data_IF_504173995611
#
_entry.id   IF_504173995611
#
_cell.length_a   1.000
_cell.length_b   1.000
_cell.length_c   1.000
_cell.angle_alpha   90.00
_cell.angle_beta   90.00
_cell.angle_gamma   90.00
#
_symmetry.space_group_name_H-M   'P 1'
#
loop_
_entity.id
_entity.type
_entity.pdbx_description
1 polymer ?
#
# COMPACT_ATOMS: atom_id res chain seq x y z
N UNK A 1 -4.65 -15.44 -14.30
CA UNK A 1 -3.36 -15.78 -14.52
C UNK A 1 -2.02 -15.31 -13.73
N UNK A 2 -1.92 -14.14 -13.87
CA UNK A 2 -0.79 -13.37 -13.28
C UNK A 2 -1.30 -13.24 -11.64
N UNK A 3 -2.56 -12.81 -11.07
CA UNK A 3 -3.14 -12.87 -9.58
C UNK A 3 -2.73 -14.39 -9.07
N UNK A 4 -2.83 -15.36 -9.67
CA UNK A 4 -2.69 -16.49 -9.25
C UNK A 4 -1.40 -16.84 -8.89
N UNK A 5 -0.19 -16.18 -9.95
CA UNK A 5 0.90 -16.37 -9.88
C UNK A 5 1.67 -15.68 -8.85
N UNK A 6 1.08 -14.68 -8.59
CA UNK A 6 1.72 -13.71 -7.42
C UNK A 6 1.24 -14.10 -5.64
N UNK A 7 -0.50 -14.24 -5.94
CA UNK A 7 -0.66 -14.36 -4.82
C UNK A 7 -0.08 -16.06 -4.18
N UNK A 8 -0.62 -16.67 -5.04
CA UNK A 8 -0.08 -18.66 -5.02
C UNK A 8 1.19 -19.08 -4.94
N UNK A 9 2.01 -18.27 -5.56
CA UNK A 9 3.07 -19.01 -6.06
C UNK A 9 4.09 -18.14 -5.48
N UNK A 10 4.20 -16.63 -6.03
CA UNK A 10 5.59 -15.43 -5.43
C UNK A 10 5.31 -15.42 -4.32
N UNK A 11 4.28 -14.94 -3.51
CA UNK A 11 3.72 -14.62 -2.00
C UNK A 11 4.35 -15.65 -1.21
N UNK A 12 3.65 -16.86 -1.25
CA UNK A 12 4.20 -17.86 -0.64
C UNK A 12 5.51 -18.05 -0.02
N UNK A 13 6.66 -17.72 -1.28
CA UNK A 13 7.80 -18.16 -1.61
C UNK A 13 8.67 -16.77 -0.58
N UNK A 14 7.80 -15.70 -0.98
CA UNK A 14 8.71 -14.37 0.12
C UNK A 14 7.40 -13.96 0.37
N UNK A 15 6.80 -14.33 1.49
CA UNK A 15 5.60 -13.48 2.49
C UNK A 15 5.66 -12.25 2.50
N UNK A 16 6.52 -11.56 2.20
CA UNK A 16 6.70 -9.92 2.84
C UNK A 16 6.80 -9.07 1.14
N UNK A 17 6.99 -10.06 0.10
CA UNK A 17 7.36 -9.55 -1.26
C UNK A 17 5.99 -8.31 -1.29
N UNK A 18 4.80 -8.56 -0.94
CA UNK A 18 3.81 -6.85 -1.41
C UNK A 18 4.22 -5.74 -0.26
N UNK A 19 4.22 -6.05 0.95
CA UNK A 19 4.85 -4.78 1.93
C UNK A 19 5.98 -4.56 1.38
N UNK A 20 7.07 -4.80 1.47
CA UNK A 20 8.42 -5.03 1.30
C UNK A 20 8.72 -3.65 -0.32
N UNK A 21 7.71 -4.06 -1.29
CA UNK A 21 7.81 -3.17 -2.59
C UNK A 21 6.18 -2.19 -2.64
N UNK A 22 6.13 -2.27 -1.45
CA UNK A 22 4.41 -1.36 -1.96
C UNK A 22 4.80 -0.31 -2.45
N UNK A 23 5.61 1.02 -1.63
CA UNK A 23 6.07 1.91 -1.75
C UNK A 23 6.80 1.61 -3.49
N UNK A 24 7.57 1.31 -3.62
CA UNK A 24 8.27 0.95 -4.83
C UNK A 24 7.27 1.27 -6.24
N UNK A 25 6.11 0.67 -6.14
CA UNK A 25 5.05 0.28 -6.91
C UNK A 25 4.51 1.40 -7.11
N UNK A 26 4.69 2.53 -5.80
CA UNK A 26 3.40 3.55 -6.11
C UNK A 26 4.19 4.53 -7.18
N UNK A 27 5.85 4.64 -6.45
CA UNK A 27 6.30 5.47 -7.12
C UNK A 27 6.85 4.70 -9.10
N UNK A 28 7.02 3.79 -9.14
CA UNK A 28 7.03 3.04 -10.48
C UNK A 28 5.79 3.49 -11.67
N UNK A 29 4.90 2.64 -10.53
CA UNK A 29 3.43 2.45 -12.04
C UNK A 29 3.21 4.03 -12.02
N UNK A 30 3.36 5.44 -11.25
CA UNK A 30 3.58 6.60 -11.65
C UNK A 30 4.78 7.31 -12.35
N UNK A 31 5.41 6.67 -12.64
CA UNK A 31 6.75 6.90 -13.37
C UNK A 31 7.39 8.14 -12.49
N UNK A 32 7.82 8.07 -11.33
CA UNK A 32 8.03 9.20 -10.77
C UNK A 32 9.40 9.46 -10.54
N UNK A 33 10.69 9.98 -10.97
CA UNK A 33 11.59 9.94 -11.32
C UNK A 33 12.46 10.70 -9.91
N UNK A 34 11.68 11.48 -9.55
CA UNK A 34 12.39 13.31 -8.75
C UNK A 34 12.64 12.57 -7.17
N UNK A 35 12.30 11.59 -6.91
CA UNK A 35 12.53 10.72 -5.22
C UNK A 35 14.21 10.39 -5.43
N UNK A 36 14.80 10.72 -4.35
CA UNK A 36 16.34 10.04 -4.49
C UNK A 36 16.78 8.38 -4.53
N UNK A 37 16.04 8.09 -3.60
CA UNK A 37 15.74 6.61 -3.30
C UNK A 37 14.70 5.60 -4.58
N UNK A 38 13.59 5.94 -4.67
CA UNK A 38 12.52 5.15 -5.77
C UNK A 38 12.61 5.55 -7.10
N UNK A 39 11.65 4.56 -7.81
CA UNK A 39 11.97 4.21 -9.22
C UNK A 39 13.78 4.78 -9.83
N UNK A 40 14.59 4.15 -9.44
CA UNK A 40 16.05 4.58 -9.56
C UNK A 40 16.65 3.49 -10.11
N UNK A 41 15.85 1.96 -10.53
CA UNK A 41 16.97 0.86 -10.68
C UNK A 41 16.34 1.11 -12.56
N UNK A 42 17.38 0.49 -13.29
CA UNK A 42 17.83 0.55 -14.51
C UNK A 42 16.77 0.20 -15.45
N UNK A 43 16.50 1.23 -16.47
CA UNK A 43 15.05 0.84 -17.10
C UNK A 43 15.53 1.34 -18.50
N UNK A 44 15.22 0.79 -19.49
CA UNK A 44 15.46 1.16 -20.94
C UNK A 44 13.89 2.10 -21.09
N UNK A 45 13.69 3.30 -21.78
CA UNK A 45 12.63 3.95 -22.51
C UNK A 45 11.59 2.91 -22.85
N UNK A 46 11.86 1.90 -23.44
CA UNK A 46 10.76 0.57 -23.95
C UNK A 46 10.09 0.16 -22.72
N UNK A 47 10.86 0.00 -22.00
CA UNK A 47 10.41 -0.58 -20.34
C UNK A 47 9.70 0.39 -19.78
N UNK A 48 9.85 1.49 -19.66
CA UNK A 48 9.27 2.33 -18.77
C UNK A 48 7.75 2.91 -19.79
N UNK A 49 7.87 2.51 -21.15
CA UNK A 49 6.41 2.58 -21.80
C UNK A 49 5.94 1.65 -21.54
N UNK A 50 5.95 0.91 -21.74
CA UNK A 50 6.02 -0.56 -21.47
C UNK A 50 4.95 -1.39 -19.77
N UNK A 51 6.16 -0.98 -18.95
CA UNK A 51 5.59 -1.38 -17.06
C UNK A 51 5.54 -0.09 -16.33
N UNK A 52 5.48 1.02 -16.97
CA UNK A 52 4.67 2.46 -15.63
C UNK A 52 3.56 2.51 -16.64
N UNK A 53 2.89 2.74 -15.72
CA UNK A 53 1.05 3.10 -15.66
C UNK A 53 1.32 4.63 -15.43
N UNK A 54 1.58 5.24 -16.18
CA UNK A 54 1.41 7.02 -15.83
C UNK A 54 0.70 7.79 -16.40
N UNK A 55 0.06 8.55 -15.94
CA UNK A 55 -0.94 9.12 -16.57
C UNK A 55 -2.50 9.34 -15.82
N UNK A 56 -3.29 10.26 -15.82
CA UNK A 56 -4.23 10.11 -14.93
C UNK A 56 -5.45 8.61 -15.69
N UNK A 57 -5.42 8.55 -16.84
CA UNK A 57 -5.88 7.26 -17.68
C UNK A 57 -5.89 5.98 -17.38
N UNK A 58 -4.81 5.84 -16.59
CA UNK A 58 -4.34 4.65 -15.78
C UNK A 58 -4.57 4.55 -14.64
N UNK A 59 -4.88 5.62 -13.94
CA UNK A 59 -5.12 5.75 -12.32
C UNK A 59 -5.80 4.41 -11.97
N UNK A 60 -7.22 3.84 -12.60
CA UNK A 60 -7.89 2.64 -12.14
C UNK A 60 -6.67 1.66 -12.40
N UNK A 61 -6.10 1.41 -12.95
CA UNK A 61 -5.41 0.28 -12.99
C UNK A 61 -4.25 0.31 -11.69
N UNK A 62 -3.81 1.29 -11.83
CA UNK A 62 -2.84 1.52 -10.84
C UNK A 62 -3.40 1.20 -9.46
N UNK A 63 -4.49 1.54 -9.07
CA UNK A 63 -5.50 1.26 -7.97
C UNK A 63 -5.96 0.15 -7.92
N UNK A 64 -6.18 -0.74 -9.05
CA UNK A 64 -7.02 -2.38 -9.07
C UNK A 64 -5.23 -2.74 -8.42
N UNK A 65 -3.83 -2.45 -8.70
CA UNK A 65 -3.01 -3.38 -8.22
C UNK A 65 -2.88 -2.53 -6.96
N UNK A 66 -2.54 -1.47 -6.11
CA UNK A 66 -2.69 -1.12 -4.78
C UNK A 66 -3.64 -1.98 -4.08
N UNK A 67 -4.94 -1.99 -4.44
CA UNK A 67 -5.68 -2.70 -3.70
C UNK A 67 -5.82 -4.12 -3.61
N UNK A 68 -5.16 -4.77 -4.40
CA UNK A 68 -5.05 -6.09 -5.03
C UNK A 68 -3.06 -6.59 -3.91
N UNK A 69 -2.42 -5.79 -3.82
CA UNK A 69 -1.72 -6.04 -3.02
C UNK A 69 -1.98 -5.18 -1.23
N UNK A 70 -2.85 -4.98 -0.93
CA UNK A 70 -3.10 -4.73 0.42
C UNK A 70 -4.28 -5.55 1.10
N UNK A 71 -4.63 -6.32 -0.32
CA UNK A 71 -5.70 -7.35 0.43
C UNK A 71 -5.02 -8.35 0.61
N UNK A 72 -3.58 -8.62 0.33
CA UNK A 72 -2.74 -9.81 0.95
C UNK A 72 -2.01 -9.50 2.00
N UNK A 73 -1.92 -8.23 2.49
CA UNK A 73 -1.43 -7.74 3.94
C UNK A 73 -1.96 -8.35 4.88
N UNK A 74 -1.22 -8.47 5.49
CA UNK A 74 -1.33 -9.25 7.30
C UNK A 74 -1.77 -7.55 8.11
N UNK A 75 -2.31 -8.11 9.35
CA UNK A 75 -2.70 -6.84 10.12
C UNK A 75 -2.01 -5.84 10.88
N UNK A 76 -0.66 -6.16 10.89
CA UNK A 76 0.41 -6.11 11.55
C UNK A 76 1.16 -4.93 10.14
N UNK A 77 0.61 -5.62 8.75
CA UNK A 77 1.48 -4.67 7.48
C UNK A 77 0.87 -3.70 7.61
N UNK A 78 -0.73 -3.94 7.76
CA UNK A 78 -1.39 -2.63 7.59
C UNK A 78 -1.25 -1.53 8.36
N UNK A 79 -1.12 -2.01 10.04
CA UNK A 79 -0.80 -0.99 11.10
C UNK A 79 0.30 -0.40 10.83
N UNK A 80 1.67 -1.09 9.70
CA UNK A 80 2.55 -0.56 9.83
C UNK A 80 2.65 0.24 8.16
N UNK A 81 1.92 0.18 7.17
CA UNK A 81 2.24 0.70 6.36
C UNK A 81 1.60 2.03 6.07
N UNK A 82 1.04 2.49 6.78
CA UNK A 82 0.39 4.08 6.96
C UNK A 82 1.46 5.03 7.15
N UNK A 83 2.47 4.26 8.21
CA UNK A 83 3.61 4.54 8.97
C UNK A 83 4.54 5.34 7.46
N UNK A 84 4.92 3.88 6.90
CA UNK A 84 5.84 3.75 5.86
C UNK A 84 5.67 4.72 4.47
N UNK A 85 4.20 4.69 4.53
CA UNK A 85 3.64 6.07 3.38
C UNK A 85 3.66 7.66 3.66
N UNK A 86 3.87 7.67 5.02
CA UNK A 86 3.91 8.64 5.54
C UNK A 86 5.36 9.51 5.20
N UNK A 87 6.02 8.26 6.34
CA UNK A 87 7.72 8.86 5.81
C UNK A 87 8.42 8.68 4.96
N UNK A 88 7.99 7.71 3.94
CA UNK A 88 8.37 7.52 2.52
C UNK A 88 7.61 8.38 1.48
N UNK A 89 6.95 8.89 1.62
CA UNK A 89 6.22 9.55 0.60
C UNK A 89 5.95 11.29 0.60
N UNK A 90 4.56 11.37 1.85
CA UNK A 90 4.16 12.61 2.54
C UNK A 90 5.28 13.29 2.68
N UNK A 91 6.23 13.05 3.65
CA UNK A 91 7.11 13.63 4.24
C UNK A 91 8.06 13.98 3.45
N UNK A 92 8.43 13.34 2.27
CA UNK A 92 9.41 14.51 0.94
C UNK A 92 8.71 15.66 0.34
N UNK A 93 7.07 15.51 0.19
CA UNK A 93 6.51 17.06 -0.24
C UNK A 93 6.31 18.08 0.58
N UNK A 94 6.17 17.63 2.35
CA UNK A 94 5.79 18.15 3.26
C UNK A 94 7.12 19.31 3.86
N UNK A 95 8.00 18.34 3.94
CA UNK A 95 9.37 19.12 4.19
C UNK A 95 9.88 19.93 2.67
N UNK A 96 9.56 20.21 1.32
CA UNK A 96 9.68 20.71 1.01
C UNK A 96 11.14 20.44 -0.40
N UNK A 97 11.34 18.45 0.47
CA UNK A 97 12.64 18.15 -0.32
C UNK A 97 12.21 17.83 -1.73
N UNK A 98 10.84 17.45 -2.40
CA UNK A 98 10.41 17.08 -3.27
C UNK A 98 8.89 18.25 -4.11
N UNK A 99 9.12 18.64 -5.44
CA UNK A 99 8.43 19.54 -5.94
C UNK A 99 6.98 19.16 -6.09
N UNK A 100 5.97 20.25 -5.41
CA UNK A 100 4.93 20.36 -6.21
C UNK A 100 4.10 20.44 -7.55
N UNK A 101 4.61 19.69 -8.31
CA UNK A 101 4.63 19.69 -10.23
C UNK A 101 3.39 18.84 -10.58
N UNK A 102 2.87 18.47 -11.56
CA UNK A 102 1.89 18.08 -12.06
C UNK A 102 2.43 16.57 -12.02
N UNK A 103 3.55 15.99 -12.04
CA UNK A 103 3.88 14.80 -11.68
C UNK A 103 3.69 13.82 -10.40
N UNK A 104 3.92 14.75 -9.64
CA UNK A 104 4.03 14.81 -7.84
C UNK A 104 2.29 15.11 -7.64
N UNK A 105 1.44 15.30 -8.61
CA UNK A 105 0.44 15.92 -8.27
C UNK A 105 -0.75 14.57 -8.47
N UNK A 106 0.04 13.12 -9.51
CA UNK A 106 -0.42 12.02 -9.57
C UNK A 106 -0.16 11.33 -8.67
N UNK A 107 1.21 11.35 -8.67
CA UNK A 107 1.87 10.71 -7.30
C UNK A 107 0.54 10.90 -5.65
N UNK A 108 0.56 12.01 -5.50
CA UNK A 108 -0.15 12.27 -4.37
C UNK A 108 -1.62 11.95 -3.87
N UNK A 109 -2.19 12.60 -5.61
CA UNK A 109 -3.87 11.68 -5.76
C UNK A 109 -3.76 10.13 -5.35
N UNK A 110 -2.80 9.19 -6.09
CA UNK A 110 -2.72 7.79 -5.98
C UNK A 110 -2.36 7.44 -4.26
N UNK A 111 -1.44 8.26 -3.57
CA UNK A 111 -0.97 8.18 -1.79
C UNK A 111 -2.20 8.04 -1.14
N UNK A 112 -3.31 9.42 -1.73
CA UNK A 112 -4.33 9.79 -0.69
C UNK A 112 -5.67 8.97 -1.04
N UNK A 113 -5.87 8.04 -2.22
CA UNK A 113 -6.54 7.18 -2.69
C UNK A 113 -6.43 5.97 -1.41
N UNK A 114 -5.12 5.72 -1.94
CA UNK A 114 -4.55 4.18 -1.27
C UNK A 114 -4.97 4.45 0.38
N UNK A 115 -4.59 5.73 0.77
CA UNK A 115 -4.24 6.11 2.55
C UNK A 115 -6.12 6.16 3.09
N UNK A 116 -7.12 6.45 1.73
CA UNK A 116 -8.58 6.49 1.61
C UNK A 116 -9.21 4.99 1.86
N UNK A 117 -8.62 4.17 1.36
CA UNK A 117 -8.62 2.77 1.04
C UNK A 117 -8.97 1.63 2.04
N UNK A 118 -10.43 0.94 1.79
CA UNK A 118 -10.84 0.15 2.76
C UNK A 118 -9.82 -1.07 3.20
N UNK A 119 -8.85 -1.33 2.08
CA UNK A 119 -8.01 -2.10 1.79
C UNK A 119 -6.87 -1.77 2.88
N UNK A 120 -6.44 -0.58 3.44
CA UNK A 120 -5.48 -0.58 4.18
C UNK A 120 -5.68 -0.77 5.68
N UNK A 121 -7.41 -0.28 6.04
CA UNK A 121 -7.90 -0.67 7.16
C UNK A 121 -7.73 -2.05 7.71
N UNK A 122 -7.25 -2.42 9.03
CA UNK A 122 -6.68 -3.13 9.93
C UNK A 122 -8.27 -4.80 9.50
N UNK A 123 -8.25 -5.70 9.04
CA UNK A 123 -9.39 -6.50 8.94
C UNK A 123 -9.81 -6.46 10.13
N UNK A 124 -9.55 -6.81 10.90
CA UNK A 124 -9.87 -6.90 12.98
C UNK A 124 -11.06 -4.85 12.98
N UNK A 125 -10.94 -4.62 12.45
CA UNK A 125 -11.84 -3.16 11.93
C UNK A 125 -12.59 -3.33 10.90
N UNK A 126 -12.65 -4.14 10.28
CA UNK A 126 -14.04 -4.57 8.70
C UNK A 126 -15.08 -5.16 9.20
N UNK A 127 -15.07 -5.35 10.81
CA UNK A 127 -16.10 -6.48 11.32
C UNK A 127 -17.53 -5.66 11.65
N UNK A 128 -17.76 -4.90 10.75
CA UNK A 128 -19.60 -5.01 11.36
C UNK A 128 -20.09 -6.23 10.54
N UNK A 129 -21.00 -6.56 11.07
CA UNK A 129 -21.34 -7.82 11.09
C UNK A 129 -22.24 -8.48 9.99
N UNK A 130 -21.41 -8.77 8.58
CA UNK A 130 -21.67 -10.04 7.66
C UNK A 130 -21.11 -10.94 8.26
N UNK A 131 -22.45 -11.62 8.62
CA UNK A 131 -22.36 -13.08 9.22
C UNK A 131 -22.08 -13.55 7.56
N UNK A 132 -20.86 -13.99 7.22
CA UNK A 132 -20.65 -14.80 6.36
C UNK A 132 -18.99 -15.34 5.77
N UNK A 133 -18.28 -14.70 6.33
CA UNK A 133 -16.95 -14.68 6.38
C UNK A 133 -16.39 -15.67 7.45
N UNK A 134 -16.26 -16.71 7.31
CA UNK A 134 -15.43 -18.04 8.36
C UNK A 134 -14.26 -17.38 8.58
N UNK A 135 -14.13 -16.04 9.48
CA UNK A 135 -13.05 -15.92 10.11
C UNK A 135 -12.47 -17.06 10.77
N UNK A 136 -11.47 -17.40 10.77
CA UNK A 136 -11.44 -18.84 12.12
C UNK A 136 -10.79 -17.77 13.73
N UNK A 137 -11.73 -18.47 14.74
CA UNK A 137 -11.88 -17.70 16.00
C UNK A 137 -10.48 -17.27 16.90
N UNK A 138 -9.36 -18.19 16.29
CA UNK A 138 -7.91 -17.28 16.64
C UNK A 138 -7.52 -16.35 16.00
N UNK A 139 -7.99 -15.98 15.19
CA UNK A 139 -7.96 -14.54 14.21
C UNK A 139 -8.68 -13.36 15.04
N UNK A 140 -10.02 -13.78 15.41
CA UNK A 140 -10.67 -12.67 15.54
C UNK A 140 -10.43 -12.31 16.97
N UNK A 141 -9.73 -13.45 18.06
CA UNK A 141 -9.38 -13.53 19.20
C UNK A 141 -8.11 -11.97 19.50
N UNK A 142 -7.23 -12.51 18.40
CA UNK A 142 -5.60 -11.99 19.07
C UNK A 142 -6.48 -10.05 18.24
N UNK A 143 -7.17 -10.06 17.42
CA UNK A 143 -7.62 -8.59 16.50
C UNK A 143 -8.64 -8.11 17.98
N UNK A 144 -9.13 -8.71 18.94
CA UNK A 144 -9.75 -8.08 20.31
C UNK A 144 -8.45 -7.44 21.60
N UNK A 145 -7.41 -8.41 21.42
CA UNK A 145 -6.02 -8.25 22.05
C UNK A 145 -5.79 -7.03 21.35
N UNK A 146 -5.13 -7.08 20.39
CA UNK A 146 -4.76 -5.57 19.73
C UNK A 146 -5.05 -4.32 20.21
N UNK A 147 -6.24 -4.60 19.82
CA UNK A 147 -7.71 -3.22 19.78
C UNK A 147 -7.52 -3.16 21.21
N UNK A 148 -7.97 -3.92 22.39
CA UNK A 148 -7.69 -3.55 24.13
C UNK A 148 -6.27 -2.89 24.14
N UNK A 149 -4.98 -2.86 23.92
CA UNK A 149 -4.08 -2.20 23.69
C UNK A 149 -3.69 -1.24 23.03
N UNK A 150 -4.28 -1.48 21.87
CA UNK A 150 -4.43 0.22 21.44
C UNK A 150 -4.69 1.38 22.07
N UNK A 151 -6.26 1.33 22.75
CA UNK A 151 -6.96 1.62 23.28
C UNK A 151 -6.24 2.09 24.92
N UNK A 152 -5.63 1.26 25.43
CA UNK A 152 -4.90 1.18 26.88
C UNK A 152 -3.89 2.38 26.45
N UNK A 153 -2.92 2.79 25.68
CA UNK A 153 -1.81 3.48 25.20
C UNK A 153 -2.35 4.43 24.65
N UNK A 154 -3.96 4.80 23.71
CA UNK A 154 -4.06 6.39 23.90
C UNK A 154 -4.93 6.82 25.04
N UNK A 155 -5.33 6.17 25.97
CA UNK A 155 -5.75 6.94 27.54
C UNK A 155 -4.66 7.29 28.47
N UNK A 156 -3.50 6.33 28.01
CA UNK A 156 -2.20 6.81 28.81
C UNK A 156 -1.16 8.56 28.36
N UNK A 157 -1.82 8.87 27.24
CA UNK A 157 -0.64 9.83 27.40
C UNK A 157 -1.63 11.33 27.26
#
# INVERSE_FOLDING_TARGET
FGEFCLAHLLLKRNPVMFFQHFIECIFHFNNYEKHEKYNKFPQSEREKRLFSLKGKTNKERRMKIYKFLLEHFTDEQRFNITSKICLSILACFADGILPLDMEASELLSDTFEVLSSKEIKLLAMRAKPDKDLLMEEDDMALANVVMQEAQKKLISQ
#
